data_IF_822270469026
#
_entry.id   IF_822270469026
#
_cell.length_a   1.000
_cell.length_b   1.000
_cell.length_c   1.000
_cell.angle_alpha   90.00
_cell.angle_beta   90.00
_cell.angle_gamma   90.00
#
_symmetry.space_group_name_H-M   'P 1'
#
loop_
_entity.id
_entity.type
_entity.pdbx_description
1 polymer ?
#
# COMPACT_ATOMS: atom_id res chain seq x y z
N UNK A 1 -18.84 -2.48 16.68
CA UNK A 1 -18.30 -2.77 14.82
C UNK A 1 -17.59 -3.83 14.50
N UNK A 2 -17.58 -5.10 13.92
CA UNK A 2 -16.96 -6.32 13.65
C UNK A 2 -16.46 -6.17 12.38
N UNK A 3 -15.49 -4.99 11.86
CA UNK A 3 -14.61 -4.46 11.22
C UNK A 3 -14.40 -5.75 10.16
N UNK A 4 -14.95 -5.38 8.99
CA UNK A 4 -15.29 -6.44 7.58
C UNK A 4 -14.21 -7.10 7.69
N UNK A 5 -13.78 -8.57 8.06
CA UNK A 5 -13.20 -9.59 7.49
C UNK A 5 -13.35 -10.21 6.24
N UNK A 6 -13.30 -8.90 4.91
CA UNK A 6 -12.85 -9.92 3.80
C UNK A 6 -11.55 -10.05 3.73
N UNK A 7 -11.20 -11.45 4.23
CA UNK A 7 -10.19 -12.24 3.91
C UNK A 7 -9.30 -11.44 2.80
N UNK A 8 -7.87 -10.45 2.92
CA UNK A 8 -7.74 -10.26 1.28
C UNK A 8 -6.58 -11.43 0.83
N UNK A 9 -7.15 -12.21 -0.36
CA UNK A 9 -6.69 -13.84 -0.67
C UNK A 9 -4.69 -13.17 -0.65
N UNK A 10 -4.27 -14.35 -0.41
CA UNK A 10 -2.61 -14.77 -0.19
C UNK A 10 -2.71 -14.77 -1.65
N UNK A 11 -2.00 -14.16 -2.44
CA UNK A 11 -1.36 -14.07 -3.88
C UNK A 11 0.04 -14.64 -3.57
N UNK A 12 0.20 -15.61 -4.97
CA UNK A 12 1.69 -16.32 -4.73
C UNK A 12 2.11 -15.32 -6.10
N UNK A 13 3.66 -15.40 -5.95
CA UNK A 13 4.67 -14.58 -6.70
C UNK A 13 5.81 -13.97 -5.91
N UNK A 14 6.52 -13.33 -6.89
CA UNK A 14 7.37 -12.48 -6.56
C UNK A 14 6.54 -11.00 -5.97
N UNK A 15 7.87 -10.17 -4.81
CA UNK A 15 6.82 -9.40 -4.27
C UNK A 15 6.12 -8.04 -5.13
N UNK A 16 6.70 -8.00 -6.37
CA UNK A 16 5.92 -6.95 -7.21
C UNK A 16 4.55 -7.44 -7.75
N UNK A 17 4.85 -8.43 -8.54
CA UNK A 17 3.74 -9.58 -8.95
C UNK A 17 2.64 -9.56 -7.77
N UNK A 18 3.05 -10.30 -6.18
CA UNK A 18 1.73 -9.64 -5.22
C UNK A 18 1.12 -8.42 -5.27
N UNK A 19 2.14 -7.20 -5.20
CA UNK A 19 1.60 -5.98 -5.13
C UNK A 19 0.54 -5.67 -6.38
N UNK A 20 0.94 -5.86 -7.14
CA UNK A 20 0.06 -5.56 -8.93
C UNK A 20 -1.50 -6.85 -8.25
N UNK A 21 -1.25 -8.16 -8.15
CA UNK A 21 -2.22 -8.84 -8.18
C UNK A 21 -3.21 -7.62 -6.64
N UNK A 22 -2.85 -7.47 -6.02
CA UNK A 22 -3.25 -6.79 -5.08
C UNK A 22 -4.09 -5.10 -5.50
N UNK A 23 -3.29 -5.00 -5.91
CA UNK A 23 -3.70 -3.18 -6.84
C UNK A 23 -5.12 -3.50 -7.41
N UNK A 24 -5.32 -4.34 -8.56
CA UNK A 24 -6.16 -4.68 -9.32
C UNK A 24 -7.56 -5.20 -8.46
N UNK A 25 -7.08 -6.25 -7.48
CA UNK A 25 -8.25 -6.94 -6.42
C UNK A 25 -8.95 -5.72 -5.94
N UNK A 26 -8.29 -4.86 -5.05
CA UNK A 26 -8.60 -3.85 -4.14
C UNK A 26 -9.59 -2.72 -5.27
N UNK A 27 -9.04 -2.59 -6.57
CA UNK A 27 -9.90 -1.56 -7.55
C UNK A 27 -11.12 -2.43 -7.72
N UNK A 28 -10.86 -3.72 -8.04
CA UNK A 28 -12.17 -4.04 -8.71
C UNK A 28 -13.22 -4.57 -6.93
N UNK A 29 -12.81 -5.05 -5.82
CA UNK A 29 -13.49 -5.30 -4.85
C UNK A 29 -13.82 -4.42 -3.89
N UNK A 30 -12.89 -3.69 -3.81
CA UNK A 30 -13.10 -2.56 -2.66
C UNK A 30 -12.05 -0.91 -3.07
N UNK A 31 -12.89 0.10 -3.96
CA UNK A 31 -12.58 1.09 -4.21
C UNK A 31 -12.60 1.72 -3.41
N UNK A 32 -11.16 2.47 -2.85
CA UNK A 32 -11.43 3.67 -1.93
C UNK A 32 -10.73 2.96 -0.63
N UNK A 33 -10.62 2.08 -0.52
CA UNK A 33 -10.52 1.21 0.53
C UNK A 33 -9.14 1.36 1.29
N UNK A 34 -9.17 2.22 2.34
CA UNK A 34 -7.66 1.98 3.13
C UNK A 34 -6.78 0.65 3.94
N UNK A 35 -5.89 0.50 3.40
CA UNK A 35 -5.30 -0.84 4.03
C UNK A 35 -4.08 -0.80 4.98
N UNK A 36 -4.64 -1.71 6.40
CA UNK A 36 -3.45 -1.19 7.39
C UNK A 36 -2.08 -1.80 6.55
N UNK A 37 -1.22 -0.97 7.72
CA UNK A 37 0.06 -1.46 7.58
C UNK A 37 -0.01 -2.76 7.52
N UNK A 38 -0.50 -3.86 8.65
CA UNK A 38 -0.35 -5.27 8.66
C UNK A 38 -0.76 -5.92 7.72
N UNK A 39 -2.09 -5.67 6.55
CA UNK A 39 -2.84 -6.12 5.36
C UNK A 39 -1.48 -5.91 4.68
N UNK A 40 -1.13 -4.71 4.47
CA UNK A 40 -0.14 -4.37 3.37
C UNK A 40 1.40 -5.12 3.38
N UNK A 41 2.06 -5.25 4.65
CA UNK A 41 3.01 -6.20 5.44
C UNK A 41 2.68 -7.86 4.64
N UNK A 42 1.69 -8.50 4.75
CA UNK A 42 1.12 -9.74 4.72
C UNK A 42 0.92 -9.66 2.66
N UNK A 43 0.33 -8.94 1.97
CA UNK A 43 0.15 -8.29 1.02
C UNK A 43 1.73 -8.99 0.08
N UNK A 44 2.61 -7.45 0.61
CA UNK A 44 4.14 -7.74 -0.29
C UNK A 44 4.94 -8.80 0.68
N UNK A 45 4.79 -9.38 1.51
CA UNK A 45 5.48 -10.82 2.19
C UNK A 45 7.12 -9.89 2.82
N UNK A 46 6.31 -8.78 3.52
CA UNK A 46 7.76 -8.28 4.01
C UNK A 46 6.60 -7.82 5.47
N UNK A 47 7.77 -7.37 6.36
CA UNK A 47 7.34 -6.90 7.46
C UNK A 47 6.50 -5.66 7.94
N UNK A 48 6.06 -5.28 9.06
CA UNK A 48 5.20 -4.44 8.81
C UNK A 48 6.24 -2.89 9.07
N UNK A 49 7.35 -3.39 10.02
CA UNK A 49 8.38 -2.06 10.06
C UNK A 49 9.11 -1.59 9.04
N UNK A 50 9.30 -2.61 8.07
CA UNK A 50 9.61 -2.44 6.53
C UNK A 50 8.38 -1.27 5.77
N UNK A 51 7.29 -1.88 6.03
CA UNK A 51 6.59 -0.89 5.31
C UNK A 51 6.09 0.57 5.96
N UNK A 52 5.94 0.86 7.49
CA UNK A 52 6.20 2.04 7.88
C UNK A 52 7.93 2.84 7.76
N UNK A 53 8.90 2.13 7.42
CA UNK A 53 9.99 2.84 7.00
C UNK A 53 9.44 3.37 5.30
N UNK A 54 8.96 2.72 4.21
CA UNK A 54 8.40 3.19 2.98
C UNK A 54 7.62 4.04 3.14
N UNK A 55 6.57 3.79 4.35
CA UNK A 55 5.83 5.31 4.02
C UNK A 55 6.63 6.46 4.71
N UNK A 56 7.48 6.16 5.64
CA UNK A 56 8.10 7.54 6.36
C UNK A 56 9.08 8.18 5.06
N UNK A 57 9.23 7.56 4.22
CA UNK A 57 10.73 7.51 3.06
C UNK A 57 10.06 8.37 2.17
N UNK A 58 8.62 8.15 1.83
CA UNK A 58 7.58 8.43 1.05
C UNK A 58 7.28 9.77 1.45
N UNK A 59 6.60 9.80 2.56
CA UNK A 59 6.13 11.45 3.44
C UNK A 59 7.13 12.25 2.91
N UNK A 60 8.36 11.70 3.60
CA UNK A 60 9.55 13.01 3.76
C UNK A 60 9.75 13.14 1.96
N UNK A 61 9.52 12.55 1.12
CA UNK A 61 9.90 13.29 -0.39
C UNK A 61 8.78 13.83 -0.73
N UNK A 62 7.43 13.80 -0.38
CA UNK A 62 6.53 13.98 -0.44
C UNK A 62 6.65 16.21 0.00
N UNK A 63 6.90 15.78 1.44
CA UNK A 63 7.47 17.06 2.10
C UNK A 63 9.00 18.28 1.62
N UNK A 64 9.21 17.59 0.68
CA UNK A 64 10.21 18.65 -0.05
C UNK A 64 9.97 19.72 -0.42
N UNK A 65 10.44 20.18 -0.02
CA UNK A 65 10.02 21.66 -1.13
C UNK A 65 10.45 21.64 -2.63
N UNK A 66 11.47 21.38 -2.61
CA UNK A 66 11.68 21.40 -3.62
C UNK A 66 11.57 20.43 -5.36
N UNK A 67 10.37 19.73 -4.52
CA UNK A 67 9.81 18.63 -5.69
C UNK A 67 8.33 18.89 -5.13
N UNK A 68 7.67 20.33 -5.00
CA UNK A 68 6.29 20.61 -4.97
C UNK A 68 6.36 21.77 -6.12
N UNK A 69 7.37 21.89 -6.89
CA UNK A 69 7.21 23.06 -7.49
C UNK A 69 6.45 22.78 -9.01
N UNK A 70 6.32 21.47 -9.24
CA UNK A 70 5.86 20.91 -10.60
C UNK A 70 4.58 20.71 -10.76
N UNK A 71 3.65 21.62 -9.92
CA UNK A 71 2.01 21.26 -10.46
C UNK A 71 1.75 22.62 -10.11
N UNK A 72 2.24 23.46 -10.35
CA UNK A 72 1.96 24.87 -10.50
C UNK A 72 2.18 25.35 -12.11
N UNK A 73 1.25 25.63 -12.75
CA UNK A 73 1.30 25.98 -13.94
C UNK A 73 -0.06 24.93 -14.63
#
# INVERSE_FOLDING_TARGET
MPYQLMDIPKFKGSTDERLNKANIWAAENCPGREFTLEEIANLMGVTRERVRQIEFRALRKLRHPSRSVLLTD
#
